data_IF_389072390383
#
_entry.id   IF_389072390383
#
_cell.length_a   1.000
_cell.length_b   1.000
_cell.length_c   1.000
_cell.angle_alpha   90.00
_cell.angle_beta   90.00
_cell.angle_gamma   90.00
#
_symmetry.space_group_name_H-M   'P 1'
#
loop_
_entity.id
_entity.type
_entity.pdbx_description
1 polymer ?
#
# COMPACT_ATOMS: atom_id res chain seq x y z
N UNK A 1 38.25 20.34 0.11
CA UNK A 1 37.08 20.63 0.53
C UNK A 1 36.34 19.57 -0.43
N UNK A 2 35.97 18.83 0.01
CA UNK A 2 35.15 17.88 -0.48
C UNK A 2 33.36 18.22 -0.37
N UNK A 3 33.02 18.73 -1.66
CA UNK A 3 31.38 19.38 -1.71
C UNK A 3 30.87 17.88 -2.05
N UNK A 4 30.25 17.63 -0.71
CA UNK A 4 28.96 16.07 -0.47
C UNK A 4 27.73 17.23 -1.55
N UNK A 5 27.84 16.69 -2.97
CA UNK A 5 26.23 17.05 -3.45
C UNK A 5 25.60 15.92 -3.07
N UNK A 6 24.61 16.23 -2.08
CA UNK A 6 23.81 15.50 -1.37
C UNK A 6 22.65 15.31 -2.86
N UNK A 7 22.26 14.22 -3.13
CA UNK A 7 21.41 13.71 -4.13
C UNK A 7 20.03 14.80 -3.92
N UNK A 8 19.55 15.75 -4.93
CA UNK A 8 18.23 16.27 -4.83
C UNK A 8 17.32 15.00 -4.02
N UNK A 9 16.24 15.34 -3.10
CA UNK A 9 15.53 14.23 -2.70
C UNK A 9 14.70 14.65 -3.86
N UNK A 10 13.94 13.81 -4.71
CA UNK A 10 12.96 13.29 -5.44
C UNK A 10 11.71 14.12 -4.76
N UNK A 11 11.27 15.02 -5.58
CA UNK A 11 9.78 15.56 -4.76
C UNK A 11 8.60 14.59 -4.53
N UNK A 12 7.73 14.60 -3.78
CA UNK A 12 6.66 13.50 -3.50
C UNK A 12 5.71 14.27 -4.63
N UNK A 13 5.31 13.52 -5.69
CA UNK A 13 4.62 13.87 -6.62
C UNK A 13 3.04 13.18 -6.27
N UNK A 14 1.81 12.97 -6.47
CA UNK A 14 0.87 12.94 -6.62
C UNK A 14 -0.24 12.84 -7.85
N UNK A 15 -0.17 12.13 -8.50
CA UNK A 15 -1.14 12.74 -9.76
C UNK A 15 -2.34 12.65 -9.85
N UNK A 16 -3.15 12.54 -8.52
CA UNK A 16 -4.53 12.44 -8.02
C UNK A 16 -4.86 10.71 -8.75
N UNK A 17 -3.99 10.27 -9.04
CA UNK A 17 -4.30 8.64 -9.61
C UNK A 17 -4.37 7.77 -8.56
N UNK A 18 -5.63 7.37 -8.03
CA UNK A 18 -5.68 6.47 -6.36
C UNK A 18 -4.63 5.15 -6.71
N UNK A 19 -3.88 4.62 -7.91
CA UNK A 19 -2.80 3.63 -7.60
C UNK A 19 -1.33 4.19 -7.35
N UNK A 20 -1.05 5.62 -7.15
CA UNK A 20 -0.51 6.12 -6.66
C UNK A 20 -0.12 6.93 -5.27
N UNK A 21 -1.33 6.82 -4.49
CA UNK A 21 -1.78 7.51 -3.47
C UNK A 21 -0.43 6.96 -2.38
N UNK A 22 -0.56 5.56 -2.62
CA UNK A 22 0.45 5.00 -1.20
C UNK A 22 1.65 5.31 -1.81
N UNK A 23 2.53 4.97 -2.69
CA UNK A 23 3.54 5.80 -3.10
C UNK A 23 3.94 6.82 -2.96
N UNK A 24 3.05 7.95 -3.07
CA UNK A 24 3.16 9.24 -2.71
C UNK A 24 3.04 9.57 -0.98
N UNK A 25 2.58 8.60 -0.19
CA UNK A 25 2.96 8.69 1.20
C UNK A 25 4.43 8.36 1.60
N UNK A 26 4.85 7.15 1.24
CA UNK A 26 6.30 6.45 0.88
C UNK A 26 6.96 7.86 0.43
N UNK A 27 7.15 8.53 -0.15
CA UNK A 27 8.09 9.88 -1.03
C UNK A 27 7.45 10.74 0.15
N UNK A 28 6.85 11.05 0.78
CA UNK A 28 6.69 12.34 1.34
C UNK A 28 7.61 11.86 2.98
N UNK A 29 7.29 10.60 3.65
CA UNK A 29 8.16 10.41 4.78
C UNK A 29 9.51 9.87 4.55
N UNK A 30 10.09 9.65 2.88
CA UNK A 30 11.65 9.59 2.37
C UNK A 30 11.89 11.16 3.18
N UNK A 31 11.30 11.91 1.88
CA UNK A 31 11.23 13.72 2.14
C UNK A 31 11.41 14.09 2.59
N UNK A 32 10.86 13.53 4.25
CA UNK A 32 11.06 14.31 5.33
C UNK A 32 12.34 13.97 6.11
N UNK A 33 12.48 12.42 6.40
CA UNK A 33 13.59 11.67 6.56
C UNK A 33 14.53 12.61 6.15
N UNK A 34 15.02 12.70 5.07
CA UNK A 34 16.38 13.30 4.04
C UNK A 34 16.75 14.42 4.58
N UNK A 35 15.49 15.18 5.22
CA UNK A 35 15.82 16.93 5.43
C UNK A 35 15.70 16.77 6.85
N UNK A 36 15.58 15.81 7.70
CA UNK A 36 15.45 15.47 9.08
C UNK A 36 14.03 16.18 10.15
N UNK A 37 13.33 15.79 9.28
CA UNK A 37 11.66 16.23 9.70
C UNK A 37 11.25 14.96 10.21
N UNK A 38 11.22 14.62 11.65
CA UNK A 38 10.86 13.84 12.41
C UNK A 38 9.20 14.06 12.87
N UNK A 39 8.51 15.15 12.81
CA UNK A 39 7.50 15.50 13.51
C UNK A 39 6.09 14.77 12.67
N UNK A 40 5.75 14.04 13.15
CA UNK A 40 3.91 13.57 12.08
C UNK A 40 3.37 14.61 11.53
N UNK A 41 3.12 16.27 12.39
CA UNK A 41 2.40 17.30 12.07
C UNK A 41 3.20 18.19 10.62
N UNK A 42 4.45 17.78 11.07
CA UNK A 42 5.43 18.75 9.73
C UNK A 42 5.55 17.73 8.83
N UNK A 43 5.15 16.25 8.63
CA UNK A 43 5.14 15.32 8.01
C UNK A 43 3.90 15.51 6.90
N UNK A 44 3.01 16.19 7.51
CA UNK A 44 1.59 15.81 6.80
C UNK A 44 1.10 17.44 6.68
N UNK A 45 1.98 18.46 7.35
CA UNK A 45 2.49 19.57 6.18
C UNK A 45 3.08 19.21 5.04
N UNK A 46 4.01 18.87 4.80
CA UNK A 46 4.66 18.64 3.47
C UNK A 46 3.92 17.31 2.69
N UNK A 47 2.95 16.46 3.21
CA UNK A 47 1.89 16.07 1.90
C UNK A 47 1.04 17.06 1.62
N UNK A 48 0.39 18.10 2.66
CA UNK A 48 -0.59 18.97 2.51
C UNK A 48 -0.34 19.47 1.10
N UNK A 49 1.16 19.96 0.99
CA UNK A 49 2.19 21.16 0.24
C UNK A 49 2.27 20.46 -0.60
N UNK A 50 2.36 19.35 -1.17
CA UNK A 50 3.18 18.41 -2.23
C UNK A 50 1.47 18.00 -2.99
N UNK A 51 0.62 17.82 -2.36
CA UNK A 51 -0.68 17.13 -2.94
C UNK A 51 -1.26 18.33 -3.98
N UNK A 52 -2.34 17.39 -4.82
CA UNK A 52 -2.94 18.24 -5.81
C UNK A 52 -3.56 19.34 -4.93
N UNK A 53 -4.08 20.80 -5.00
CA UNK A 53 -4.77 21.85 -4.66
C UNK A 53 -6.22 21.42 -3.88
N UNK A 54 -7.10 20.30 -4.96
CA UNK A 54 -8.34 19.65 -4.24
C UNK A 54 -8.22 18.86 -3.35
N UNK A 55 -7.51 17.67 -3.69
CA UNK A 55 -7.29 16.96 -2.52
C UNK A 55 -6.12 17.68 -1.22
N UNK A 56 -4.63 18.49 -1.39
CA UNK A 56 -4.52 19.29 -0.33
C UNK A 56 -5.96 19.95 0.79
N UNK A 57 -6.74 20.63 0.02
CA UNK A 57 -7.91 21.62 0.84
C UNK A 57 -8.68 20.65 1.46
N UNK A 58 -8.94 19.05 0.69
CA UNK A 58 -10.03 17.98 1.33
C UNK A 58 -9.25 17.74 2.64
N UNK A 59 -8.40 16.86 2.72
CA UNK A 59 -7.49 16.38 3.69
C UNK A 59 -6.74 17.62 4.61
N UNK A 60 -6.89 18.99 4.80
CA UNK A 60 -6.54 19.64 5.32
C UNK A 60 -7.32 19.87 6.85
N UNK A 61 -9.23 19.50 6.49
CA UNK A 61 -9.79 18.94 7.27
C UNK A 61 -9.40 17.75 8.08
N UNK A 62 -8.37 17.04 7.92
CA UNK A 62 -8.11 15.65 8.67
C UNK A 62 -7.10 15.95 9.33
N UNK A 63 -6.38 16.84 9.86
CA UNK A 63 -5.15 17.70 10.39
C UNK A 63 -5.89 17.04 11.95
N UNK A 64 -7.05 17.65 12.43
CA UNK A 64 -7.58 18.00 14.03
C UNK A 64 -8.17 16.79 14.28
N UNK A 65 -8.68 16.01 13.10
CA UNK A 65 -9.26 14.24 13.56
C UNK A 65 -8.16 13.43 13.97
N UNK A 66 -6.95 13.28 13.14
CA UNK A 66 -6.21 12.85 13.14
C UNK A 66 -4.93 13.18 14.48
N UNK A 67 -5.59 13.99 15.51
CA UNK A 67 -4.53 15.03 16.28
C UNK A 67 -3.30 15.30 15.90
N UNK A 68 -3.03 15.02 14.72
CA UNK A 68 -1.92 15.41 13.98
C UNK A 68 -0.65 14.27 13.98
N UNK A 69 -1.49 12.98 13.97
CA UNK A 69 -0.60 11.94 14.09
C UNK A 69 -0.65 11.21 12.58
N UNK A 70 0.46 10.95 11.78
CA UNK A 70 0.63 10.77 10.50
C UNK A 70 0.11 9.40 10.24
N UNK A 71 -0.02 8.13 10.76
CA UNK A 71 -0.83 7.08 10.65
C UNK A 71 -2.42 7.20 10.96
N UNK A 72 -3.09 8.22 11.94
CA UNK A 72 -4.26 8.59 11.44
C UNK A 72 -5.03 9.34 11.01
N UNK A 73 -3.83 10.46 10.24
CA UNK A 73 -4.15 11.18 8.89
C UNK A 73 -4.49 10.39 7.87
N UNK A 74 -3.08 9.48 7.36
CA UNK A 74 -3.04 9.05 6.44
C UNK A 74 -4.51 7.88 6.10
N UNK A 75 -5.16 7.39 7.58
CA UNK A 75 -6.05 6.18 7.44
C UNK A 75 -7.61 6.92 7.24
N UNK A 76 -7.65 8.32 7.89
CA UNK A 76 -8.95 8.91 7.40
C UNK A 76 -8.84 9.54 5.77
N UNK A 77 -7.44 9.69 5.28
CA UNK A 77 -7.63 9.78 4.05
C UNK A 77 -7.75 8.95 3.11
N UNK A 78 -6.98 7.82 3.35
CA UNK A 78 -7.38 6.66 2.87
C UNK A 78 -9.08 6.34 2.38
N UNK A 79 -10.00 6.78 4.05
CA UNK A 79 -11.51 6.36 3.74
C UNK A 79 -11.98 7.31 2.82
N UNK A 80 -11.18 8.02 2.54
CA UNK A 80 -12.26 9.36 1.34
C UNK A 80 -12.05 8.61 -0.12
N UNK A 81 -11.28 7.29 -0.13
CA UNK A 81 -11.05 6.48 -1.45
C UNK A 81 -11.78 5.09 -1.44
N UNK A 82 -12.93 5.13 -1.01
CA UNK A 82 -13.12 3.59 -0.77
C UNK A 82 -13.22 2.60 -2.19
N UNK A 83 -12.32 2.75 -3.29
CA UNK A 83 -12.07 2.27 -4.68
C UNK A 83 -10.58 1.80 -4.25
N UNK A 84 -10.28 2.09 -3.05
CA UNK A 84 -8.45 1.79 -2.56
C UNK A 84 -9.38 0.31 -1.78
N UNK A 85 -10.14 0.31 -0.93
CA UNK A 85 -10.41 -1.07 -0.39
C UNK A 85 -11.12 -2.13 -1.15
N UNK A 86 -9.99 -2.57 -1.70
CA UNK A 86 -10.56 -3.80 -3.21
C UNK A 86 -11.87 -4.73 -1.83
N UNK A 87 -12.65 -4.90 -2.45
CA UNK A 87 -13.97 -5.41 -1.64
C UNK A 87 -13.11 -7.13 -0.74
N UNK A 88 -12.43 -7.22 -0.45
CA UNK A 88 -11.45 -8.47 0.68
C UNK A 88 -10.84 -7.70 1.90
N UNK A 89 -11.00 -6.43 2.29
CA UNK A 89 -9.90 -5.61 3.32
C UNK A 89 -10.65 -6.73 4.90
N UNK A 90 -12.29 -6.53 4.69
CA UNK A 90 -12.88 -7.25 5.84
C UNK A 90 -12.46 -8.77 6.05
N UNK A 91 -12.41 -9.20 4.94
CA UNK A 91 -11.74 -10.69 4.71
C UNK A 91 -10.29 -11.30 5.52
N UNK A 92 -10.55 -12.25 6.35
CA UNK A 92 -9.09 -12.66 7.20
C UNK A 92 -8.06 -13.49 5.83
N UNK A 93 -6.86 -12.61 5.42
CA UNK A 93 -6.36 -13.21 4.72
C UNK A 93 -6.14 -14.62 4.22
N UNK A 94 -6.15 -15.39 5.37
CA UNK A 94 -6.58 -16.87 5.04
C UNK A 94 -7.95 -17.00 4.36
N UNK A 95 -8.73 -16.30 4.28
CA UNK A 95 -9.97 -16.83 4.25
C UNK A 95 -10.12 -15.90 2.14
N UNK A 96 -9.17 -15.00 2.06
CA UNK A 96 -9.18 -14.55 0.82
C UNK A 96 -8.42 -15.76 -0.40
N UNK A 97 -6.89 -16.08 0.32
CA UNK A 97 -6.44 -17.74 0.03
C UNK A 97 -7.27 -19.15 -0.04
N UNK A 98 -8.39 -19.03 0.89
CA UNK A 98 -9.07 -20.19 0.38
C UNK A 98 -9.97 -19.47 -0.24
N UNK A 99 -10.91 -19.16 -0.57
CA UNK A 99 -11.40 -18.05 -1.98
C UNK A 99 -10.86 -18.63 -2.72
N UNK A 100 -10.03 -18.16 -3.01
CA UNK A 100 -9.08 -18.02 -4.60
C UNK A 100 -8.79 -19.14 -4.41
N UNK A 101 -8.32 -20.07 -3.78
CA UNK A 101 -7.93 -21.71 -4.25
C UNK A 101 -9.48 -22.72 -4.22
N UNK A 102 -10.70 -22.28 -3.37
CA UNK A 102 -11.74 -22.62 -4.13
C UNK A 102 -12.23 -21.96 -5.40
N UNK A 103 -11.63 -21.44 -6.14
CA UNK A 103 -12.44 -21.05 -7.33
C UNK A 103 -11.44 -21.62 -8.28
N UNK A 104 -10.13 -21.60 -7.96
CA UNK A 104 -9.17 -22.30 -8.98
C UNK A 104 -9.94 -23.95 -8.77
N UNK A 105 -10.24 -24.48 -8.00
CA UNK A 105 -10.79 -25.79 -7.96
C UNK A 105 -12.07 -26.10 -9.19
N UNK A 106 -12.68 -25.22 -9.35
CA UNK A 106 -13.86 -25.21 -10.27
C UNK A 106 -13.43 -24.05 -11.66
N UNK A 107 -12.19 -24.26 -11.93
CA UNK A 107 -11.75 -23.31 -12.78
C UNK A 107 -10.96 -24.56 -13.42
N UNK A 108 -11.35 -24.88 -15.00
CA UNK A 108 -10.54 -25.28 -16.06
C UNK A 108 -9.67 -24.70 -16.59
N UNK A 109 -8.08 -24.75 -16.07
CA UNK A 109 -7.47 -24.51 -16.79
C UNK A 109 -7.02 -25.18 -18.49
N UNK A 110 -7.58 -23.70 -19.23
CA UNK A 110 -7.63 -24.23 -20.75
C UNK A 110 -6.19 -24.13 -21.42
N UNK A 111 -5.42 -23.54 -20.58
CA UNK A 111 -4.16 -23.27 -21.65
C UNK A 111 -2.82 -23.25 -20.45
N UNK A 112 -1.48 -23.51 -20.97
CA UNK A 112 -0.40 -22.95 -20.02
C UNK A 112 -0.49 -21.91 -19.68
N UNK A 113 -0.62 -20.56 -20.48
CA UNK A 113 -1.04 -19.07 -19.85
C UNK A 113 -1.70 -18.92 -18.91
N UNK A 114 -2.87 -19.42 -18.59
CA UNK A 114 -3.99 -19.90 -17.49
C UNK A 114 -3.89 -20.23 -16.06
N UNK A 115 -2.53 -21.09 -15.95
CA UNK A 115 -2.19 -22.63 -15.32
C UNK A 115 -0.79 -21.36 -14.70
N UNK A 116 0.16 -20.76 -15.52
CA UNK A 116 1.11 -19.71 -15.41
C UNK A 116 1.00 -18.48 -14.39
N UNK A 117 -0.23 -18.13 -14.93
CA UNK A 117 -1.45 -16.48 -14.07
C UNK A 117 -1.60 -17.20 -12.96
N UNK A 118 -2.29 -18.18 -12.75
CA UNK A 118 -2.59 -19.27 -11.67
C UNK A 118 -1.55 -19.30 -10.47
N UNK A 119 -0.09 -19.84 -10.72
CA UNK A 119 0.70 -20.28 -10.22
C UNK A 119 1.85 -18.96 -9.45
N UNK A 120 1.55 -18.04 -10.31
CA UNK A 120 2.08 -16.60 -10.39
C UNK A 120 0.84 -15.98 -8.82
N UNK A 121 -0.15 -15.89 -8.94
CA UNK A 121 -1.21 -15.02 -7.55
C UNK A 121 -0.89 -16.02 -6.88
N UNK A 122 -0.98 -17.51 -6.85
CA UNK A 122 -0.88 -18.60 -5.77
C UNK A 122 0.18 -17.90 -4.70
N UNK A 123 1.70 -17.80 -5.43
CA UNK A 123 2.30 -17.94 -4.94
C UNK A 123 3.04 -16.61 -4.20
N UNK A 124 2.39 -15.37 -4.77
CA UNK A 124 2.55 -13.76 -4.28
C UNK A 124 1.37 -13.74 -3.08
N UNK A 125 0.48 -14.19 -3.44
CA UNK A 125 -0.46 -14.50 -1.82
C UNK A 125 -0.03 -15.35 -0.97
N UNK A 126 0.41 -16.66 -0.94
CA UNK A 126 1.07 -17.42 0.03
C UNK A 126 2.19 -16.78 0.51
N UNK A 127 2.96 -16.04 -0.15
CA UNK A 127 4.22 -15.49 0.18
C UNK A 127 4.61 -14.41 0.98
N UNK A 128 2.82 -13.67 0.94
CA UNK A 128 2.31 -12.77 1.89
C UNK A 128 2.55 -13.12 2.61
N UNK A 129 1.44 -14.00 2.90
CA UNK A 129 0.53 -14.76 4.39
C UNK A 129 2.30 -15.43 4.72
N UNK A 130 3.07 -16.07 4.58
CA UNK A 130 4.37 -16.41 5.39
C UNK A 130 5.28 -15.20 5.63
N UNK A 131 5.10 -14.46 4.88
CA UNK A 131 5.86 -12.92 5.62
C UNK A 131 5.24 -12.43 6.81
N UNK A 132 3.79 -12.47 6.92
CA UNK A 132 3.29 -11.89 8.10
C UNK A 132 2.96 -13.29 9.06
N UNK A 133 3.72 -14.23 8.95
CA UNK A 133 3.75 -15.37 9.95
C UNK A 133 2.06 -16.02 10.48
N UNK A 134 1.47 -15.68 9.32
CA UNK A 134 0.54 -16.45 9.28
C UNK A 134 0.11 -18.02 8.87
N UNK A 135 1.27 -17.95 7.55
CA UNK A 135 1.52 -19.23 7.47
C UNK A 135 3.23 -19.92 7.39
N UNK A 136 3.91 -21.13 7.19
CA UNK A 136 4.74 -21.88 7.53
C UNK A 136 5.16 -22.09 5.52
N UNK A 137 6.21 -22.07 5.27
CA UNK A 137 6.36 -22.49 4.28
C UNK A 137 6.05 -23.88 3.93
N UNK A 138 6.04 -24.87 4.72
CA UNK A 138 6.26 -25.66 4.56
C UNK A 138 4.50 -25.97 4.09
N UNK A 139 3.73 -25.46 4.26
CA UNK A 139 1.97 -25.54 3.92
C UNK A 139 2.27 -25.34 2.86
N UNK A 140 2.90 -25.12 1.84
CA UNK A 140 2.84 -24.91 0.27
C UNK A 140 2.36 -26.06 -0.15
N UNK A 141 2.73 -26.72 -0.24
CA UNK A 141 2.75 -28.43 -0.93
C UNK A 141 0.97 -28.85 -0.25
N UNK A 142 0.83 -28.77 0.28
CA UNK A 142 -0.60 -28.88 0.59
C UNK A 142 -1.95 -28.10 0.40
N UNK A 143 -1.49 -26.10 0.26
CA UNK A 143 -2.24 -25.99 -0.36
C UNK A 143 -2.06 -25.08 -1.63
N UNK A 144 -1.69 -26.00 -2.71
CA UNK A 144 -1.33 -25.76 -3.89
C UNK A 144 -2.38 -26.99 -4.95
N UNK A 145 -2.82 -26.49 -6.04
CA UNK A 145 -4.15 -27.09 -6.14
C UNK A 145 -3.80 -27.63 -7.90
#
# INVERSE_FOLDING_TARGET
MCSSVFPSVARPEFSGDLQDLRDYFEQVVRYCEERGVFKDRATIQVALRFAPPSSSKLWSHFIKPSNGEWDQFIGLVIQQYPELEQPGDDLDPLDELFAFLKKARTFEFDSLSSLGQYLRSFQQQFLHLVKQGVLDIEAQSRLFI
#
